data_IF_663248498985
#
_entry.id   IF_663248498985
#
_cell.length_a   1.000
_cell.length_b   1.000
_cell.length_c   1.000
_cell.angle_alpha   90.00
_cell.angle_beta   90.00
_cell.angle_gamma   90.00
#
_symmetry.space_group_name_H-M   'P 1'
#
loop_
_entity.id
_entity.type
_entity.pdbx_description
1 polymer ?
#
# COMPACT_ATOMS: atom_id res chain seq x y z
N UNK A 1 -10.69 4.87 -33.38
CA UNK A 1 -10.60 5.19 -34.16
C UNK A 1 -9.87 6.72 -33.79
N UNK A 2 -8.99 7.50 -34.92
CA UNK A 2 -8.23 8.85 -34.93
C UNK A 2 -9.26 9.87 -35.05
N UNK A 3 -9.75 11.07 -34.65
CA UNK A 3 -10.41 12.01 -35.30
C UNK A 3 -9.63 13.08 -34.87
N UNK A 4 -9.33 14.26 -36.06
CA UNK A 4 -9.01 15.54 -35.46
C UNK A 4 -10.14 15.93 -34.68
N UNK A 5 -9.44 17.28 -34.23
CA UNK A 5 -10.25 18.66 -33.28
C UNK A 5 -11.76 18.91 -33.93
N UNK A 6 -12.20 18.85 -35.45
CA UNK A 6 -13.05 18.98 -36.08
C UNK A 6 -14.00 17.35 -36.27
N UNK A 7 -13.50 16.79 -35.57
CA UNK A 7 -14.62 15.60 -35.69
C UNK A 7 -14.23 14.63 -36.84
N UNK A 8 -13.31 14.65 -37.69
CA UNK A 8 -13.66 13.73 -38.63
C UNK A 8 -12.38 12.80 -38.36
N UNK A 9 -13.02 11.44 -39.25
CA UNK A 9 -12.18 10.31 -38.72
C UNK A 9 -11.13 10.50 -39.83
N UNK A 10 -9.51 9.80 -39.41
CA UNK A 10 -8.67 10.41 -40.34
C UNK A 10 -8.03 8.63 -40.57
N UNK A 11 -8.50 7.53 -40.53
CA UNK A 11 -8.37 6.20 -40.72
C UNK A 11 -9.25 5.25 -40.76
N UNK A 12 -9.40 3.94 -41.23
CA UNK A 12 -10.06 2.78 -40.86
C UNK A 12 -9.51 2.06 -39.83
N UNK A 13 -10.61 1.24 -39.54
CA UNK A 13 -9.98 1.13 -38.44
C UNK A 13 -9.14 -0.15 -38.28
N UNK A 14 -8.02 0.41 -37.33
CA UNK A 14 -6.79 -0.30 -36.72
C UNK A 14 -7.65 -1.41 -35.81
N UNK A 15 -7.64 -2.94 -36.67
CA UNK A 15 -7.86 -3.85 -36.25
C UNK A 15 -6.22 -4.24 -34.98
N UNK A 16 -6.44 -4.21 -33.69
CA UNK A 16 -5.29 -4.38 -32.80
C UNK A 16 -5.71 -5.95 -32.37
N UNK A 17 -4.75 -7.08 -32.86
CA UNK A 17 -5.25 -8.23 -32.64
C UNK A 17 -4.00 -8.49 -31.75
N UNK A 18 -4.38 -8.57 -30.15
CA UNK A 18 -2.96 -8.66 -29.10
C UNK A 18 -2.88 -10.10 -29.08
N UNK A 19 -2.22 -10.37 -29.64
CA UNK A 19 -1.83 -12.31 -29.10
C UNK A 19 -1.70 -12.61 -27.63
N UNK A 20 -2.94 -13.62 -27.27
CA UNK A 20 -2.59 -13.46 -25.90
C UNK A 20 -1.26 -14.22 -25.40
N UNK A 21 -0.93 -13.79 -24.08
CA UNK A 21 0.72 -14.05 -23.78
C UNK A 21 0.32 -15.73 -23.08
N UNK A 22 0.98 -16.07 -24.08
CA UNK A 22 1.72 -17.73 -23.83
C UNK A 22 2.24 -17.88 -22.34
N UNK A 23 1.55 -18.91 -21.56
CA UNK A 23 1.17 -18.88 -20.25
C UNK A 23 2.94 -18.67 -19.51
N UNK A 24 3.30 -17.71 -19.34
CA UNK A 24 4.50 -17.31 -18.41
C UNK A 24 3.77 -16.69 -17.31
N UNK A 25 3.91 -17.19 -16.31
CA UNK A 25 3.44 -16.75 -14.91
C UNK A 25 2.97 -15.36 -14.34
N UNK A 26 2.08 -15.24 -14.64
CA UNK A 26 1.16 -13.69 -14.59
C UNK A 26 1.69 -13.17 -13.49
N UNK A 27 2.51 -12.36 -13.20
CA UNK A 27 2.47 -11.26 -12.13
C UNK A 27 1.67 -10.55 -12.37
N UNK A 28 0.51 -10.95 -11.12
CA UNK A 28 -1.07 -10.83 -12.07
C UNK A 28 -1.11 -8.92 -11.05
N UNK A 29 -0.52 -7.77 -11.93
CA UNK A 29 -0.47 -7.02 -11.81
C UNK A 29 -2.38 -6.60 -12.32
N UNK A 30 -3.19 -6.82 -10.12
CA UNK A 30 -5.11 -6.87 -11.13
C UNK A 30 -5.28 -5.13 -11.37
N UNK A 31 -5.90 -5.68 -12.17
CA UNK A 31 -6.81 -4.27 -12.90
C UNK A 31 -7.55 -3.78 -11.62
N UNK A 32 -7.70 -2.97 -11.06
CA UNK A 32 -8.63 -1.92 -10.02
C UNK A 32 -10.02 -1.84 -11.31
N UNK A 33 -10.54 -2.86 -11.22
CA UNK A 33 -12.49 -2.77 -11.47
C UNK A 33 -12.99 -1.93 -10.40
N UNK A 34 -13.17 -0.42 -10.86
CA UNK A 34 -14.01 0.19 -10.27
C UNK A 34 -14.38 0.98 -11.10
N UNK A 35 -16.17 0.71 -11.23
CA UNK A 35 -17.12 1.41 -12.35
C UNK A 35 -17.21 2.36 -11.91
N UNK A 36 -16.93 3.49 -12.00
CA UNK A 36 -17.04 4.72 -12.21
C UNK A 36 -16.14 5.81 -12.43
N UNK A 37 -15.80 5.94 -13.84
CA UNK A 37 -15.09 7.33 -14.30
C UNK A 37 -16.42 8.60 -14.48
N UNK A 38 -16.12 9.14 -13.15
CA UNK A 38 -16.42 10.59 -13.80
C UNK A 38 -15.50 11.24 -12.93
N UNK A 39 -15.06 12.03 -14.50
CA UNK A 39 -13.66 13.07 -13.98
C UNK A 39 -14.13 14.28 -13.77
N UNK A 40 -14.10 14.75 -12.24
CA UNK A 40 -13.90 15.97 -11.69
C UNK A 40 -12.73 16.43 -11.84
N UNK A 41 -12.38 17.12 -12.58
CA UNK A 41 -11.37 18.26 -12.98
C UNK A 41 -11.10 19.18 -11.53
N UNK A 42 -10.16 19.17 -10.72
CA UNK A 42 -9.17 19.91 -10.52
C UNK A 42 -7.79 20.02 -10.13
N UNK A 43 -7.03 20.61 -10.14
CA UNK A 43 -4.98 21.08 -10.75
C UNK A 43 -4.83 20.01 -9.82
N UNK A 44 -4.41 18.76 -9.93
CA UNK A 44 -3.50 17.89 -9.61
C UNK A 44 -1.98 18.68 -9.74
N UNK A 45 -1.13 19.45 -8.86
CA UNK A 45 0.11 18.98 -8.39
C UNK A 45 0.59 17.57 -8.92
N UNK A 46 1.26 17.47 -9.83
CA UNK A 46 2.04 16.26 -10.43
C UNK A 46 2.86 15.39 -9.14
N UNK A 47 2.49 14.87 -8.55
CA UNK A 47 3.08 13.87 -8.11
C UNK A 47 3.96 12.56 -8.79
N UNK A 48 4.96 12.70 -9.28
CA UNK A 48 5.58 12.29 -10.16
C UNK A 48 5.97 11.03 -9.74
N UNK A 49 5.31 9.69 -10.31
CA UNK A 49 5.73 8.42 -9.89
C UNK A 49 7.22 7.94 -9.89
N UNK A 50 7.91 9.13 -10.27
CA UNK A 50 9.72 8.96 -10.40
C UNK A 50 10.19 9.27 -8.84
N UNK A 51 9.34 9.82 -7.84
CA UNK A 51 10.34 10.14 -6.99
C UNK A 51 9.87 8.85 -5.44
N UNK A 52 9.32 7.88 -5.51
CA UNK A 52 9.12 6.82 -4.63
C UNK A 52 10.25 5.65 -5.12
N UNK A 53 11.22 6.16 -4.05
CA UNK A 53 12.15 4.22 -4.50
C UNK A 53 11.23 3.84 -3.88
N UNK A 54 10.04 2.94 -4.57
CA UNK A 54 9.68 1.85 -4.32
C UNK A 54 10.79 0.19 -4.76
N UNK A 55 10.32 -0.43 -3.16
CA UNK A 55 11.40 -1.93 -3.41
C UNK A 55 10.61 -2.63 -4.24
N UNK A 56 11.11 -3.47 -5.04
CA UNK A 56 10.80 -4.42 -5.73
C UNK A 56 10.02 -5.61 -5.51
N UNK A 57 8.39 -5.74 -6.27
CA UNK A 57 7.14 -6.47 -5.30
C UNK A 57 6.87 -5.70 -4.34
N UNK A 58 6.79 -4.48 -4.77
CA UNK A 58 5.74 -3.93 -3.88
C UNK A 58 4.62 -3.08 -5.23
N UNK A 59 3.25 -3.05 -4.22
CA UNK A 59 2.25 -2.58 -4.96
C UNK A 59 2.19 -0.52 -4.11
N UNK A 60 1.79 -0.03 -4.84
CA UNK A 60 1.45 1.53 -4.15
C UNK A 60 0.31 1.84 -5.18
N UNK A 61 -0.12 2.16 -4.31
CA UNK A 61 -1.61 2.56 -4.76
C UNK A 61 -2.47 3.61 -4.01
N UNK A 62 -3.28 4.20 -4.76
CA UNK A 62 -4.66 4.96 -3.93
C UNK A 62 -5.85 4.44 -4.31
N UNK A 63 -6.47 4.08 -3.32
CA UNK A 63 -8.05 3.14 -3.02
C UNK A 63 -8.92 4.12 -2.84
N UNK A 64 -9.50 5.15 -3.55
CA UNK A 64 -11.19 5.60 -3.15
C UNK A 64 -12.21 4.77 -3.00
N UNK A 65 -12.73 4.85 -1.82
CA UNK A 65 -13.97 4.23 -1.62
C UNK A 65 -14.96 4.74 -1.11
N UNK A 66 -16.35 4.86 -1.44
CA UNK A 66 -17.45 5.27 -1.15
C UNK A 66 -17.88 4.57 0.15
N UNK A 67 -18.04 5.27 1.14
CA UNK A 67 -18.89 5.03 2.63
C UNK A 67 -20.23 4.89 2.95
N UNK A 68 -20.66 4.11 3.41
CA UNK A 68 -22.36 5.03 3.62
C UNK A 68 -22.19 5.03 5.32
N UNK A 69 -21.94 5.79 5.49
CA UNK A 69 -22.03 6.56 7.20
C UNK A 69 -23.65 6.95 7.86
N UNK A 70 -24.21 6.56 8.87
CA UNK A 70 -24.61 6.95 9.57
C UNK A 70 -24.32 8.68 10.40
N UNK A 71 -24.16 9.69 10.07
CA UNK A 71 -23.93 10.84 11.07
C UNK A 71 -25.23 11.21 12.07
N UNK A 72 -24.76 11.08 13.34
CA UNK A 72 -25.63 11.31 14.45
C UNK A 72 -26.18 12.76 13.89
N UNK A 73 -27.37 13.17 14.07
CA UNK A 73 -28.06 14.21 13.86
C UNK A 73 -28.38 14.64 12.04
N UNK A 74 -27.75 13.82 11.25
CA UNK A 74 -28.04 14.09 9.69
C UNK A 74 -28.48 12.88 8.93
N UNK A 75 -28.34 11.92 9.45
CA UNK A 75 -28.51 10.37 8.96
C UNK A 75 -28.04 9.99 8.10
N UNK A 76 -28.17 9.25 6.95
CA UNK A 76 -27.36 9.04 6.77
C UNK A 76 -26.75 9.76 5.02
N UNK A 77 -25.19 9.70 5.32
CA UNK A 77 -24.89 10.32 3.88
C UNK A 77 -23.26 9.62 3.76
N UNK A 78 -22.96 9.78 1.73
CA UNK A 78 -21.77 9.25 1.56
C UNK A 78 -20.59 10.02 1.84
N UNK A 79 -19.63 9.58 2.10
CA UNK A 79 -18.31 9.78 2.67
C UNK A 79 -16.99 9.14 2.25
N UNK A 80 -16.74 10.03 0.88
CA UNK A 80 -15.22 9.15 0.41
C UNK A 80 -14.33 8.69 1.12
N UNK A 81 -13.68 7.98 1.56
CA UNK A 81 -12.28 7.25 2.22
C UNK A 81 -11.50 7.38 0.93
N UNK A 82 -10.25 7.76 1.11
CA UNK A 82 -8.86 7.55 0.48
C UNK A 82 -7.66 6.48 1.35
N UNK A 83 -7.28 5.75 0.90
CA UNK A 83 -6.21 5.10 1.43
C UNK A 83 -5.56 4.65 0.40
N UNK A 84 -3.26 5.22 1.00
CA UNK A 84 -2.80 5.19 0.29
C UNK A 84 -1.78 4.74 0.76
N UNK A 85 -1.04 3.63 -0.27
CA UNK A 85 0.11 2.78 0.73
C UNK A 85 1.12 1.55 -0.42
N UNK A 86 1.96 1.30 0.45
CA UNK A 86 2.90 0.31 -0.06
C UNK A 86 3.03 -0.71 0.20
N UNK A 87 2.82 -2.07 -0.09
CA UNK A 87 2.39 -3.53 0.34
C UNK A 87 3.11 -4.01 -0.67
N UNK A 88 4.20 -4.90 0.10
CA UNK A 88 4.39 -6.19 -0.51
C UNK A 88 2.59 -6.95 -1.38
N UNK A 89 3.37 -7.90 -2.66
CA UNK A 89 2.46 -8.48 -3.39
C UNK A 89 2.00 -9.95 -3.27
N UNK A 90 3.93 -10.47 -3.02
CA UNK A 90 4.26 -11.54 -2.57
C UNK A 90 4.78 -12.31 -1.43
N UNK A 91 3.91 -13.00 -0.17
CA UNK A 91 4.27 -13.56 0.83
C UNK A 91 4.86 -15.08 0.77
N UNK A 92 5.96 -15.64 1.81
CA UNK A 92 5.48 -16.96 2.53
C UNK A 92 4.27 -17.52 2.63
N UNK A 93 4.18 -18.56 2.67
CA UNK A 93 2.99 -19.34 3.59
C UNK A 93 3.50 -19.54 4.98
N UNK A 94 2.32 -19.08 6.17
CA UNK A 94 2.76 -18.66 7.17
C UNK A 94 3.44 -17.28 7.50
N UNK A 95 3.77 -16.30 6.33
CA UNK A 95 4.51 -15.13 6.98
C UNK A 95 3.76 -14.27 7.20
N UNK A 96 4.07 -13.61 8.35
CA UNK A 96 3.48 -12.07 9.13
C UNK A 96 4.36 -10.82 8.12
N UNK A 97 2.50 -10.67 7.42
CA UNK A 97 2.81 -9.32 7.18
C UNK A 97 1.93 -8.05 7.54
N UNK A 98 1.69 -7.03 7.06
CA UNK A 98 1.35 -5.66 7.24
C UNK A 98 0.80 -5.15 5.86
N UNK A 99 -0.82 -5.15 5.70
CA UNK A 99 -1.15 -4.69 4.27
C UNK A 99 -0.50 -3.40 3.82
N UNK A 100 0.23 -3.12 4.13
CA UNK A 100 0.88 -1.75 3.92
C UNK A 100 1.28 -0.24 4.61
N UNK A 101 1.84 0.98 4.05
CA UNK A 101 1.94 1.62 5.23
C UNK A 101 1.14 3.42 4.37
N UNK A 102 -0.02 3.74 5.41
CA UNK A 102 -0.61 4.90 4.63
C UNK A 102 -1.54 5.68 5.13
N UNK A 103 -2.21 6.55 4.40
CA UNK A 103 -2.84 7.72 5.68
C UNK A 103 -4.56 7.31 4.86
N UNK A 104 -5.37 7.39 5.33
CA UNK A 104 -6.81 7.76 5.34
C UNK A 104 -7.00 9.38 5.17
N UNK A 105 -7.72 9.84 4.07
CA UNK A 105 -8.73 10.82 3.95
C UNK A 105 -9.88 10.89 4.30
N UNK A 106 -10.57 11.70 4.71
CA UNK A 106 -12.37 11.57 5.05
C UNK A 106 -12.68 12.97 4.03
N UNK A 107 -13.18 13.20 3.17
CA UNK A 107 -13.66 14.20 2.78
C UNK A 107 -15.20 14.29 3.18
N UNK A 108 -15.49 15.75 3.47
CA UNK A 108 -16.86 16.08 3.88
C UNK A 108 -17.48 16.91 3.05
N UNK A 109 -18.28 17.03 1.61
CA UNK A 109 -18.28 17.60 1.13
C UNK A 109 -19.75 19.30 1.64
N UNK A 110 -19.18 20.15 0.93
CA UNK A 110 -19.45 21.24 1.05
C UNK A 110 -21.26 21.90 1.69
N UNK A 111 -21.97 20.62 0.86
CA UNK A 111 -23.18 20.60 1.60
C UNK A 111 -23.11 20.02 3.10
N UNK A 112 -23.03 19.13 3.23
CA UNK A 112 -22.79 18.21 4.16
C UNK A 112 -22.37 19.26 5.53
N UNK A 113 -21.17 19.86 4.84
CA UNK A 113 -20.85 21.36 6.06
C UNK A 113 -21.81 21.93 5.90
N UNK A 114 -22.23 22.92 5.21
CA UNK A 114 -23.00 23.91 5.41
C UNK A 114 -24.13 23.32 6.41
N UNK A 115 -24.69 22.57 6.41
CA UNK A 115 -25.99 21.56 7.42
C UNK A 115 -25.25 21.90 8.72
N UNK A 116 -24.19 20.87 8.96
CA UNK A 116 -23.68 20.83 10.06
C UNK A 116 -23.34 21.97 10.63
N UNK A 117 -22.80 23.38 10.10
CA UNK A 117 -22.36 24.71 10.10
C UNK A 117 -24.11 25.54 10.67
N UNK A 118 -24.79 25.72 10.01
CA UNK A 118 -26.25 25.74 10.53
C UNK A 118 -26.97 25.39 11.93
N UNK A 119 -26.32 24.19 11.73
CA UNK A 119 -26.74 23.34 13.46
C UNK A 119 -25.56 23.78 14.70
N UNK A 120 -24.60 24.17 14.33
CA UNK A 120 -23.74 24.62 14.67
C UNK A 120 -22.65 26.08 14.35
N UNK A 121 -23.05 26.80 14.13
CA UNK A 121 -22.95 28.20 13.96
C UNK A 121 -21.78 29.41 14.78
N UNK A 122 -21.17 28.44 15.62
CA UNK A 122 -19.91 28.75 15.99
C UNK A 122 -18.82 28.21 16.17
N UNK A 123 -18.81 26.93 15.29
CA UNK A 123 -18.11 25.88 14.85
C UNK A 123 -17.12 27.09 13.57
N UNK A 124 -15.49 26.40 14.01
CA UNK A 124 -14.82 27.00 12.82
C UNK A 124 -13.63 26.16 12.60
N UNK A 125 -13.62 24.79 13.37
CA UNK A 125 -12.38 24.43 13.41
C UNK A 125 -13.50 22.69 13.59
N UNK A 126 -13.23 21.76 12.65
CA UNK A 126 -13.49 20.45 13.15
C UNK A 126 -12.03 19.53 13.29
N UNK A 127 -12.37 18.33 13.91
CA UNK A 127 -11.32 17.23 14.17
C UNK A 127 -12.22 16.18 14.59
N UNK A 128 -11.62 15.03 14.21
CA UNK A 128 -12.34 13.52 14.41
C UNK A 128 -10.82 12.66 14.60
N UNK A 129 -11.68 11.58 15.16
CA UNK A 129 -10.80 10.61 15.89
C UNK A 129 -11.71 9.13 15.67
N UNK A 130 -10.56 8.50 15.71
CA UNK A 130 -10.98 6.49 14.97
C UNK A 130 -11.45 5.93 15.99
N UNK A 131 -12.36 5.42 16.35
CA UNK A 131 -12.30 4.38 17.65
C UNK A 131 -12.72 3.01 17.16
N UNK A 132 -13.30 3.04 16.02
CA UNK A 132 -13.41 1.75 15.04
C UNK A 132 -13.00 1.29 13.87
N UNK A 133 -11.88 0.60 13.54
CA UNK A 133 -11.50 0.96 11.98
C UNK A 133 -10.90 -0.92 11.54
N UNK A 134 -12.30 -1.38 10.89
CA UNK A 134 -12.26 -3.04 10.88
C UNK A 134 -11.50 -3.35 9.43
N UNK A 135 -10.53 -3.94 9.26
CA UNK A 135 -10.27 -4.49 8.15
C UNK A 135 -10.54 -6.03 8.30
N UNK A 136 -11.28 -6.80 6.97
CA UNK A 136 -11.05 -7.78 7.09
C UNK A 136 -10.20 -8.80 5.71
N UNK A 137 -9.99 -9.95 6.32
CA UNK A 137 -8.99 -10.75 5.37
C UNK A 137 -9.12 -12.22 5.00
N UNK A 138 -9.00 -12.73 3.83
CA UNK A 138 -9.30 -14.10 3.50
C UNK A 138 -8.30 -15.07 3.60
N UNK A 139 -8.44 -16.12 4.24
CA UNK A 139 -6.44 -16.84 4.05
C UNK A 139 -5.56 -16.21 4.87
N UNK A 140 -5.79 -15.34 6.06
CA UNK A 140 -4.97 -15.27 7.24
C UNK A 140 -5.76 -15.25 8.53
N UNK A 141 -4.45 -14.84 9.33
CA UNK A 141 -5.19 -15.13 10.84
C UNK A 141 -4.15 -13.65 11.35
N UNK A 142 -5.07 -13.42 12.24
CA UNK A 142 -6.22 -12.91 12.14
C UNK A 142 -7.05 -12.96 11.29
N UNK A 143 -8.54 -13.30 10.74
CA UNK A 143 -9.40 -12.89 9.28
C UNK A 143 -9.74 -11.46 9.96
N UNK A 144 -9.68 -10.87 11.00
CA UNK A 144 -10.02 -9.46 10.52
C UNK A 144 -9.61 -8.86 11.68
N UNK A 145 -8.29 -7.67 11.58
CA UNK A 145 -8.18 -6.40 12.86
C UNK A 145 -8.74 -5.90 13.06
N UNK A 146 -9.07 -5.04 13.99
CA UNK A 146 -9.66 -3.61 14.57
C UNK A 146 -8.64 -2.97 14.70
N UNK A 147 -7.99 -1.34 13.74
CA UNK A 147 -6.91 -0.92 13.58
C UNK A 147 -6.68 0.03 15.33
N UNK A 148 -7.86 0.79 15.53
CA UNK A 148 -8.69 1.59 16.65
C UNK A 148 -8.56 0.93 17.88
N UNK A 149 -8.23 -0.66 17.64
CA UNK A 149 -8.25 -1.36 18.89
C UNK A 149 -6.62 -1.30 19.76
N UNK A 150 -5.54 -0.87 18.76
CA UNK A 150 -4.35 -0.54 19.30
C UNK A 150 -4.29 0.71 20.08
N UNK A 151 -5.75 2.17 19.63
CA UNK A 151 -5.19 3.05 20.78
C UNK A 151 -5.93 4.19 19.20
N UNK A 152 -6.63 4.77 20.05
CA UNK A 152 -7.67 5.84 19.13
C UNK A 152 -6.69 6.32 17.98
N UNK A 153 -7.53 6.43 16.90
CA UNK A 153 -6.64 7.26 15.62
C UNK A 153 -7.03 8.91 15.58
N UNK A 154 -6.34 9.58 15.59
CA UNK A 154 -6.53 11.12 15.95
C UNK A 154 -6.35 11.11 14.23
N UNK A 155 -7.42 12.10 13.76
CA UNK A 155 -6.87 12.72 12.83
C UNK A 155 -6.85 14.38 12.72
N UNK A 156 -6.36 15.04 11.76
CA UNK A 156 -6.07 16.38 11.34
C UNK A 156 -6.67 16.96 12.16
N UNK A 157 -6.69 18.55 12.55
CA UNK A 157 -7.71 19.65 12.93
C UNK A 157 -8.00 20.34 11.63
N UNK A 158 -8.86 20.33 10.97
CA UNK A 158 -9.23 21.40 9.77
C UNK A 158 -10.11 22.40 9.70
N UNK A 159 -10.20 23.43 9.23
CA UNK A 159 -10.92 24.40 9.25
C UNK A 159 -12.35 23.86 8.60
N UNK A 160 -13.18 24.65 8.84
CA UNK A 160 -14.35 24.64 8.82
C UNK A 160 -15.05 25.54 8.11
N UNK A 161 -15.68 25.94 6.91
CA UNK A 161 -16.08 27.08 6.68
C UNK A 161 -17.52 26.76 5.65
N UNK A 162 -18.62 28.03 5.29
CA UNK A 162 -19.50 27.76 4.43
C UNK A 162 -19.07 27.66 2.73
N UNK A 163 -20.05 26.58 2.18
CA UNK A 163 -19.56 26.53 0.82
C UNK A 163 -18.14 25.81 0.73
N UNK A 164 -17.46 25.13 1.83
CA UNK A 164 -16.28 24.56 1.69
C UNK A 164 -16.23 23.06 1.72
N UNK A 165 -15.24 22.12 1.49
CA UNK A 165 -15.27 20.86 1.67
C UNK A 165 -14.38 20.74 2.98
N UNK A 166 -14.79 20.17 4.03
CA UNK A 166 -13.91 19.97 5.09
C UNK A 166 -12.79 18.30 4.73
N UNK A 167 -11.71 18.33 4.84
CA UNK A 167 -10.84 17.38 4.50
C UNK A 167 -10.02 17.08 5.95
N UNK A 168 -9.97 15.60 6.46
CA UNK A 168 -9.33 15.22 7.92
C UNK A 168 -8.91 13.84 6.57
N UNK A 169 -7.25 14.18 7.42
CA UNK A 169 -6.34 13.08 7.43
C UNK A 169 -6.25 12.07 8.40
N UNK A 170 -5.85 10.95 8.30
CA UNK A 170 -5.78 10.02 9.37
C UNK A 170 -4.80 9.41 9.47
N UNK A 171 -4.05 8.68 10.16
CA UNK A 171 -3.66 9.40 11.40
C UNK A 171 -2.96 10.77 11.30
N UNK A 172 -3.21 12.00 12.08
CA UNK A 172 -2.85 12.96 11.66
C UNK A 172 -1.47 13.05 10.89
N UNK A 173 -0.60 12.63 12.10
CA UNK A 173 0.69 12.83 11.84
C UNK A 173 1.85 12.00 11.67
N UNK A 174 1.38 10.60 11.52
CA UNK A 174 1.73 9.23 10.82
C UNK A 174 0.82 8.19 9.68
N UNK A 175 1.52 7.61 9.62
CA UNK A 175 1.02 6.82 8.94
C UNK A 175 0.65 5.33 9.18
N UNK A 176 -0.73 4.93 8.91
CA UNK A 176 -1.09 3.63 9.69
C UNK A 176 -0.43 2.38 8.90
N UNK A 177 -0.15 1.60 9.83
CA UNK A 177 0.22 0.29 9.19
C UNK A 177 -0.98 -0.92 9.55
N UNK A 178 -1.25 -1.26 8.54
CA UNK A 178 -2.58 -2.10 8.31
C UNK A 178 -1.99 -3.48 8.64
N UNK A 179 -2.98 -3.81 9.44
CA UNK A 179 -1.84 -5.59 10.37
C UNK A 179 -1.54 -5.88 11.95
N UNK A 180 -0.69 -6.84 12.17
CA UNK A 180 -0.08 -7.51 11.30
C UNK A 180 -1.22 -8.98 11.39
N UNK A 181 -0.98 -9.42 10.05
CA UNK A 181 -1.46 -10.28 8.91
C UNK A 181 -0.60 -11.77 8.88
N UNK A 182 -1.01 -12.90 9.80
CA UNK A 182 -0.17 -13.80 9.13
C UNK A 182 -0.85 -15.11 7.94
N UNK A 183 -0.33 -15.05 6.56
CA UNK A 183 -0.97 -15.74 5.68
C UNK A 183 -0.96 -17.51 6.09
N UNK A 184 -1.86 -17.79 6.17
CA UNK A 184 -2.01 -19.68 6.11
C UNK A 184 -1.14 -20.04 4.83
N UNK A 185 -0.46 -21.16 6.26
CA UNK A 185 0.32 -22.32 5.50
C UNK A 185 -0.08 -22.87 3.87
N UNK A 186 -1.25 -23.08 3.68
CA UNK A 186 -1.94 -23.47 2.66
C UNK A 186 -1.33 -23.07 1.34
N UNK A 187 -0.64 -21.55 1.35
CA UNK A 187 -0.38 -20.69 0.37
C UNK A 187 -1.47 -20.33 -0.67
N UNK A 188 -2.50 -19.96 -0.07
CA UNK A 188 -3.38 -19.35 -0.99
C UNK A 188 -3.46 -18.01 -0.70
N UNK A 189 -3.97 -17.08 -2.21
CA UNK A 189 -4.20 -15.80 -1.88
C UNK A 189 -4.99 -15.22 -1.12
N UNK A 190 -4.43 -14.18 -0.59
CA UNK A 190 -5.21 -13.65 0.59
C UNK A 190 -6.08 -11.69 -0.41
N UNK A 191 -7.12 -11.43 0.08
CA UNK A 191 -7.82 -10.30 -0.55
C UNK A 191 -7.87 -9.78 0.93
N UNK A 192 -7.87 -8.52 0.82
CA UNK A 192 -7.86 -7.49 1.98
C UNK A 192 -9.03 -7.05 1.65
N UNK A 193 -9.96 -6.68 2.98
CA UNK A 193 -11.24 -5.44 2.78
C UNK A 193 -11.32 -4.25 3.47
N UNK A 194 -11.88 -3.20 3.56
CA UNK A 194 -12.52 -2.68 4.76
C UNK A 194 -13.74 -2.95 5.33
N UNK A 195 -13.51 -3.21 6.96
CA UNK A 195 -14.53 -3.38 7.17
C UNK A 195 -15.53 -2.34 7.78
N UNK A 196 -16.29 -2.76 8.85
CA UNK A 196 -17.20 -1.45 9.46
C UNK A 196 -15.61 0.08 9.91
N UNK A 197 -16.73 0.62 9.85
CA UNK A 197 -15.41 2.42 10.26
C UNK A 197 -16.65 2.56 11.62
N UNK A 198 -16.00 3.18 12.74
CA UNK A 198 -16.44 4.28 13.61
C UNK A 198 -15.51 5.49 14.11
N UNK A 199 -15.93 6.86 13.90
CA UNK A 199 -15.37 8.09 14.54
C UNK A 199 -15.84 8.70 15.39
N UNK A 200 -15.42 9.65 16.02
CA UNK A 200 -16.30 10.64 16.11
C UNK A 200 -15.57 11.97 15.70
N UNK A 201 -16.50 12.76 15.33
CA UNK A 201 -15.99 14.02 14.41
C UNK A 201 -16.56 14.86 15.46
N UNK A 202 -15.77 16.33 16.04
CA UNK A 202 -15.30 17.31 16.79
C UNK A 202 -15.58 18.29 16.64
N UNK A 203 -16.47 19.45 16.68
CA UNK A 203 -16.28 20.70 16.38
C UNK A 203 -15.99 21.32 17.54
N UNK A 204 -15.09 22.87 16.51
CA UNK A 204 -14.55 23.23 17.71
C UNK A 204 -14.54 24.62 17.55
N UNK A 205 -14.18 25.67 18.30
CA UNK A 205 -14.24 27.10 17.79
C UNK A 205 -12.56 27.27 17.64
N UNK A 206 -12.28 28.79 17.19
CA UNK A 206 -11.31 28.97 16.98
C UNK A 206 -9.55 28.79 18.35
N UNK A 207 -10.29 28.48 19.76
CA UNK A 207 -10.18 28.45 20.71
C UNK A 207 -9.45 27.05 21.08
N UNK A 208 -10.17 26.17 20.03
CA UNK A 208 -9.82 24.57 20.43
C UNK A 208 -10.96 23.88 21.31
N UNK A 209 -12.12 24.93 21.89
CA UNK A 209 -13.45 24.26 22.60
C UNK A 209 -13.94 23.36 21.76
N UNK A 210 -14.18 22.12 22.38
CA UNK A 210 -15.32 21.45 21.49
C UNK A 210 -16.55 21.70 22.02
N UNK A 211 -17.35 21.99 20.96
CA UNK A 211 -19.23 23.05 20.78
C UNK A 211 -19.94 21.63 20.56
N UNK A 212 -19.61 20.54 20.10
CA UNK A 212 -20.27 19.25 19.55
C UNK A 212 -19.45 18.20 19.27
N UNK A 213 -20.00 17.35 19.62
CA UNK A 213 -19.27 15.68 19.58
C UNK A 213 -20.50 15.12 18.38
N UNK A 214 -20.24 14.28 17.43
CA UNK A 214 -21.06 13.74 16.40
C UNK A 214 -20.20 12.04 16.25
N UNK A 215 -21.25 11.14 16.29
CA UNK A 215 -20.83 9.87 16.08
C UNK A 215 -21.18 9.84 14.54
N UNK A 216 -19.90 9.24 13.80
CA UNK A 216 -20.36 8.78 12.75
C UNK A 216 -19.74 7.00 12.66
N UNK A 217 -21.10 6.26 12.13
CA UNK A 217 -20.54 4.79 12.25
C UNK A 217 -20.90 4.48 10.59
N UNK A 218 -19.53 3.94 9.93
CA UNK A 218 -20.18 3.77 8.57
C UNK A 218 -19.98 2.17 8.28
N UNK A 219 -21.06 1.77 7.71
CA UNK A 219 -21.03 -0.04 7.31
C UNK A 219 -19.98 -0.66 6.31
N UNK A 220 -19.66 -1.72 6.44
CA UNK A 220 -19.15 -2.17 5.29
C UNK A 220 -19.19 -1.47 3.94
N UNK A 221 -18.46 -1.22 2.93
CA UNK A 221 -18.87 -1.17 1.54
C UNK A 221 -19.08 -2.00 1.19
N UNK A 222 -20.43 -1.87 0.15
CA UNK A 222 -21.52 -3.02 -0.64
C UNK A 222 -21.71 -2.40 -1.49
N UNK A 223 -20.86 -3.18 -3.07
CA UNK A 223 -20.01 -3.90 -3.27
C UNK A 223 -18.62 -4.11 -1.83
N UNK A 224 -18.48 -5.43 -0.96
CA UNK A 224 -17.21 -5.32 -0.98
C UNK A 224 -16.08 -4.52 -1.52
N UNK A 225 -15.07 -3.44 -0.50
CA UNK A 225 -14.09 -2.97 -1.91
C UNK A 225 -12.39 -4.02 -1.21
N UNK A 226 -12.60 -3.84 -2.30
CA UNK A 226 -10.71 -5.18 -1.79
C UNK A 226 -9.36 -3.71 -2.26
N UNK A 227 -9.17 -4.10 -0.93
CA UNK A 227 -7.60 -2.63 -0.78
C UNK A 227 -6.47 -3.25 -1.98
N UNK A 228 -6.06 -4.84 -1.37
CA UNK A 228 -5.36 -5.59 -1.49
C UNK A 228 -5.95 -6.60 -1.62
N UNK A 229 -4.80 -7.19 -3.27
CA UNK A 229 -5.29 -9.03 -3.10
C UNK A 229 -3.67 -9.11 -3.33
N UNK A 230 -2.97 -10.15 -2.44
CA UNK A 230 -1.87 -10.76 -2.18
C UNK A 230 -1.57 -11.95 -2.32
N UNK A 231 -0.74 -12.22 -3.48
CA UNK A 231 -0.28 -13.83 -4.17
C UNK A 231 0.56 -14.12 -2.88
N UNK A 232 -0.14 -15.49 -2.06
CA UNK A 232 0.74 -16.11 -1.08
C UNK A 232 1.22 -17.41 -2.45
N UNK A 233 2.70 -17.61 -2.79
CA UNK A 233 3.52 -18.38 -3.24
C UNK A 233 3.09 -19.96 -2.96
N UNK A 234 1.83 -20.40 -3.48
CA UNK A 234 1.17 -21.57 -3.88
C UNK A 234 2.59 -22.94 -3.61
N UNK A 235 2.59 -23.47 -2.91
CA UNK A 235 3.23 -25.56 -2.93
C UNK A 235 4.54 -24.53 -2.58
N UNK A 236 5.67 -24.48 -1.14
CA UNK A 236 6.52 -24.39 -1.37
C UNK A 236 7.64 -23.79 -2.51
N UNK A 237 7.92 -22.88 -2.45
CA UNK A 237 8.87 -21.95 -3.24
C UNK A 237 10.16 -22.32 -2.64
N UNK A 238 11.00 -22.66 -3.59
CA UNK A 238 12.12 -23.16 -3.22
C UNK A 238 12.78 -22.68 -2.67
N UNK A 239 13.77 -22.69 -1.80
CA UNK A 239 14.51 -21.21 -1.31
C UNK A 239 15.65 -20.96 -2.37
N UNK A 240 15.84 -19.43 -2.29
CA UNK A 240 17.03 -19.57 -3.12
C UNK A 240 18.69 -19.97 -2.89
N UNK A 241 19.13 -20.64 -4.24
CA UNK A 241 20.82 -20.83 -4.05
C UNK A 241 22.05 -19.69 -4.23
N UNK A 242 22.35 -20.15 -3.87
CA UNK A 242 23.60 -18.94 -4.65
C UNK A 242 25.08 -20.03 -5.09
N UNK A 243 25.28 -19.96 -6.09
CA UNK A 243 26.05 -21.52 -6.70
C UNK A 243 27.58 -20.40 -6.74
N UNK A 244 27.60 -19.10 -7.10
CA UNK A 244 28.52 -18.31 -7.18
C UNK A 244 28.24 -16.96 -6.78
N UNK A 245 29.72 -16.36 -6.62
CA UNK A 245 29.66 -14.94 -6.15
C UNK A 245 31.22 -14.14 -7.27
N UNK A 246 30.54 -13.11 -7.66
CA UNK A 246 31.90 -12.66 -8.94
C UNK A 246 32.08 -11.30 -8.94
N UNK A 247 33.07 -10.33 -8.61
CA UNK A 247 34.07 -10.99 -7.84
C UNK A 247 33.75 -11.38 -6.59
N UNK A 248 34.70 -12.77 -6.17
CA UNK A 248 34.60 -13.14 -4.94
C UNK A 248 35.62 -12.62 -3.96
N UNK A 249 35.97 -11.11 -3.94
CA UNK A 249 36.72 -10.47 -3.60
C UNK A 249 36.07 -8.62 -2.86
N UNK A 250 36.10 -8.32 -2.56
CA UNK A 250 35.84 -6.83 -2.24
C UNK A 250 36.35 -6.38 -1.29
N UNK A 251 36.53 -4.71 -1.08
CA UNK A 251 37.60 -4.10 -0.11
C UNK A 251 36.46 -3.57 1.05
N UNK A 252 37.21 -3.67 2.49
CA UNK A 252 36.38 -3.33 3.56
C UNK A 252 35.68 -1.82 3.54
N UNK A 253 36.33 -0.67 2.45
CA UNK A 253 35.14 -0.19 2.46
C UNK A 253 33.98 0.10 1.77
N UNK A 254 34.07 -1.30 1.26
CA UNK A 254 32.41 -1.44 0.42
C UNK A 254 32.37 -0.57 -1.13
N UNK A 255 31.37 -0.69 -1.44
CA UNK A 255 30.98 -0.27 -2.61
C UNK A 255 31.38 -0.90 -3.91
N UNK A 256 32.09 -1.78 -3.92
CA UNK A 256 31.99 -2.65 -5.08
C UNK A 256 30.80 -3.58 -5.26
N UNK A 257 30.55 -2.77 -6.95
CA UNK A 257 29.61 -4.38 -7.48
C UNK A 257 29.23 -5.96 -7.74
N UNK A 258 28.93 -6.77 -7.18
CA UNK A 258 28.90 -8.01 -7.15
C UNK A 258 28.27 -8.69 -8.18
N UNK A 259 27.90 -9.26 -8.80
CA UNK A 259 27.34 -10.26 -9.03
C UNK A 259 27.29 -11.76 -8.40
N UNK A 260 25.77 -12.26 -8.35
CA UNK A 260 25.30 -13.25 -7.53
C UNK A 260 24.79 -14.05 -8.63
N UNK A 261 25.41 -15.55 -8.59
CA UNK A 261 24.82 -16.37 -9.47
C UNK A 261 23.86 -17.28 -8.59
N UNK A 262 22.77 -17.66 -8.82
CA UNK A 262 22.07 -19.12 -8.20
C UNK A 262 20.56 -19.46 -8.61
N UNK A 263 19.51 -19.96 -8.08
CA UNK A 263 18.32 -19.77 -8.69
C UNK A 263 17.63 -19.42 -7.90
N UNK A 264 15.94 -19.27 -8.48
CA UNK A 264 14.54 -18.60 -7.44
C UNK A 264 14.99 -17.07 -7.33
N UNK A 265 15.48 -16.38 -8.04
CA UNK A 265 15.98 -14.97 -7.41
C UNK A 265 14.95 -13.87 -8.03
N UNK A 266 14.01 -14.19 -8.68
CA UNK A 266 12.99 -13.49 -9.05
C UNK A 266 12.11 -12.82 -7.39
N UNK A 267 12.16 -13.34 -6.71
CA UNK A 267 11.91 -13.22 -5.52
C UNK A 267 12.56 -12.60 -4.49
N UNK A 268 13.47 -12.48 -4.82
CA UNK A 268 15.00 -12.18 -3.85
C UNK A 268 14.08 -10.47 -3.52
N UNK A 269 14.05 -10.49 -1.95
CA UNK A 269 13.86 -9.52 -1.16
C UNK A 269 15.18 -8.57 -0.38
N UNK A 270 15.95 -9.28 0.13
CA UNK A 270 17.25 -8.74 0.51
C UNK A 270 18.57 -9.26 -0.11
N UNK A 271 19.28 -9.05 0.25
CA UNK A 271 20.60 -9.76 -0.04
C UNK A 271 22.15 -8.88 1.16
N UNK A 272 22.41 -10.10 1.60
CA UNK A 272 23.21 -9.80 2.78
C UNK A 272 24.73 -10.16 2.66
N UNK A 273 25.56 -9.20 2.86
CA UNK A 273 26.86 -9.91 3.37
C UNK A 273 27.32 -9.90 4.99
N UNK A 274 27.89 -11.69 5.59
CA UNK A 274 27.80 -11.19 6.73
C UNK A 274 27.11 -10.93 7.51
N UNK A 275 25.63 -10.83 7.54
CA UNK A 275 24.13 -10.40 7.81
C UNK A 275 24.45 -8.29 7.41
N UNK A 276 25.23 -7.94 7.13
CA UNK A 276 25.25 -6.31 6.57
C UNK A 276 24.01 -6.17 5.21
N UNK A 277 23.07 -5.60 5.68
CA UNK A 277 22.85 -5.68 3.72
C UNK A 277 23.31 -4.78 3.07
N UNK A 278 23.14 -5.58 1.73
CA UNK A 278 23.82 -4.48 0.77
C UNK A 278 23.59 -2.79 0.38
N UNK A 279 24.19 -2.43 -0.27
CA UNK A 279 24.01 -0.74 -0.07
C UNK A 279 22.74 -1.24 -0.97
N UNK A 280 22.78 -1.44 -1.81
CA UNK A 280 22.30 -1.98 -3.12
C UNK A 280 21.90 -3.05 -4.03
N UNK A 281 21.05 -3.32 -4.55
CA UNK A 281 20.77 -4.44 -5.65
C UNK A 281 19.67 -4.43 -6.45
N UNK A 282 19.91 -5.28 -7.77
CA UNK A 282 19.08 -5.34 -9.13
C UNK A 282 18.68 -7.02 -9.28
N UNK A 283 17.66 -7.64 -9.07
CA UNK A 283 17.31 -8.77 -9.79
C UNK A 283 17.54 -8.30 -11.14
N UNK A 284 18.36 -9.66 -12.28
CA UNK A 284 18.78 -9.07 -13.54
C UNK A 284 17.63 -10.24 -14.03
N UNK A 285 17.72 -11.64 -13.27
CA UNK A 285 17.17 -12.66 -13.53
C UNK A 285 16.60 -13.77 -12.64
N UNK A 286 16.09 -14.67 -12.54
CA UNK A 286 15.84 -15.76 -11.78
C UNK A 286 17.59 -16.25 -11.01
N UNK A 287 18.15 -16.60 -11.76
CA UNK A 287 19.60 -17.01 -11.86
C UNK A 287 20.46 -15.43 -11.24
N UNK A 288 20.16 -14.90 -11.42
CA UNK A 288 21.29 -13.34 -11.63
C UNK A 288 20.84 -12.19 -10.88
N UNK A 289 21.65 -11.99 -9.67
CA UNK A 289 21.25 -10.71 -9.15
C UNK A 289 22.88 -9.75 -9.57
N UNK A 290 22.63 -8.59 -9.08
CA UNK A 290 23.97 -7.45 -9.03
C UNK A 290 23.56 -6.85 -8.09
N UNK A 291 24.46 -6.94 -7.12
CA UNK A 291 24.35 -6.06 -5.90
C UNK A 291 25.54 -5.25 -5.13
N UNK A 292 25.13 -4.30 -4.45
CA UNK A 292 26.73 -3.17 -4.26
C UNK A 292 27.25 -3.63 -2.38
N UNK A 293 28.16 -3.89 -2.54
CA UNK A 293 28.83 -4.16 -1.10
C UNK A 293 28.79 -3.25 -0.09
N UNK A 294 28.34 -3.17 1.07
CA UNK A 294 28.34 -2.44 2.06
C UNK A 294 29.81 -2.31 2.96
N UNK A 295 29.90 -1.33 3.90
CA UNK A 295 31.20 -1.07 4.61
C UNK A 295 31.02 -3.06 5.24
N UNK A 296 31.76 -3.62 5.42
CA UNK A 296 32.38 -4.63 5.71
C UNK A 296 33.98 -4.87 6.28
N UNK A 297 33.71 -5.51 7.66
CA UNK A 297 34.77 -6.06 8.23
C UNK A 297 35.60 -7.24 7.07
N UNK A 298 36.78 -7.18 7.37
CA UNK A 298 37.80 -8.00 6.49
C UNK A 298 37.85 -9.50 7.33
N UNK A 299 37.85 -10.39 6.14
CA UNK A 299 37.51 -11.43 6.25
C UNK A 299 36.76 -12.37 5.38
N UNK A 300 36.68 -13.88 5.39
CA UNK A 300 35.46 -14.08 4.67
C UNK A 300 34.00 -14.04 5.17
N UNK A 301 32.97 -13.55 4.84
CA UNK A 301 31.61 -13.93 5.26
C UNK A 301 30.65 -14.12 4.32
N UNK A 302 29.98 -14.51 4.29
CA UNK A 302 28.55 -15.30 3.91
C UNK A 302 27.69 -14.19 3.28
N UNK A 303 27.07 -14.94 1.76
CA UNK A 303 26.92 -14.08 0.81
C UNK A 303 25.06 -14.73 1.19
N UNK A 304 24.30 -14.22 1.52
CA UNK A 304 22.96 -14.41 1.69
C UNK A 304 21.94 -13.74 0.97
N UNK A 305 20.72 -14.61 -0.07
CA UNK A 305 19.67 -13.76 -0.76
C UNK A 305 18.73 -13.93 0.07
N UNK A 306 17.75 -13.50 0.58
CA UNK A 306 16.51 -13.77 1.41
C UNK A 306 15.41 -13.73 0.10
N UNK A 307 14.55 -14.78 0.10
CA UNK A 307 13.48 -14.84 -0.88
C UNK A 307 12.50 -15.15 -0.05
N UNK A 308 11.17 -15.06 -0.79
CA UNK A 308 10.05 -16.07 -0.75
C UNK A 308 9.69 -17.53 -0.08
N UNK A 309 10.95 -17.90 -0.51
CA UNK A 309 11.10 -19.79 -0.22
C UNK A 309 11.92 -19.56 0.76
N UNK A 310 12.65 -18.69 1.65
CA UNK A 310 13.53 -18.32 2.68
C UNK A 310 14.98 -17.82 2.16
N UNK A 311 15.52 -17.97 3.46
CA UNK A 311 16.90 -17.73 2.75
C UNK A 311 18.13 -18.66 2.69
N UNK A 312 18.76 -18.14 1.22
CA UNK A 312 19.28 -19.16 0.19
C UNK A 312 20.51 -20.06 1.49
N UNK A 313 20.86 -21.27 0.47
CA UNK A 313 22.47 -21.78 1.14
C UNK A 313 23.62 -20.13 1.06
N UNK A 314 24.21 -20.61 1.71
CA UNK A 314 25.62 -19.01 1.40
C UNK A 314 26.12 -19.48 0.30
N UNK A 315 26.41 -19.12 -0.11
CA UNK A 315 28.26 -18.61 -1.07
C UNK A 315 28.92 -17.35 -0.06
N UNK A 316 29.96 -17.33 -0.53
CA UNK A 316 31.02 -16.90 0.39
C UNK A 316 31.80 -15.90 -0.69
N UNK A 317 32.02 -14.59 0.34
CA UNK A 317 33.04 -13.39 -0.38
C UNK A 317 33.99 -12.77 0.67
N UNK A 318 35.06 -12.86 -0.13
CA UNK A 318 36.30 -12.35 1.01
C UNK A 318 36.64 -11.19 0.89
N UNK A 319 36.80 -10.62 1.88
CA UNK A 319 36.75 -8.45 2.02
C UNK A 319 38.34 -8.72 2.51
N UNK A 320 38.86 -8.01 1.74
CA UNK A 320 40.47 -7.44 1.70
C UNK A 320 40.89 -6.05 2.22
#
# INVERSE_FOLDING_TARGET
KLKTASGKSILWDLGVNCKAPSPAVIALGMTISGQHSDEVSAPHTNIRTEDLDTPMNTQTGSLRFPLSCNVQGLGRRQVDGTFNGVAPVLYAPGEVFNAGTGYGRIVLPAPVVDELLNQVPAATRASAYVDLLEFSSTNTAPVMVNMAAKGTITGSETAVSHGQDAVVRFPADSDLSIGPFKALSTGSDTALYVGRTGAVVQLKNNAGQVLDSRRVDCDVPNPPTTIVSVTIAGTAVSPATVSSVWPSSTVVAGGKTITIYGTNFNNARDVTFGGVPAASYTVASSTKITAVTPVLPAGTLDVTVQGVGGSSKSGTITVK
#
